data_IF_631130625177
#
_entry.id   IF_631130625177
#
_cell.length_a   1.000
_cell.length_b   1.000
_cell.length_c   1.000
_cell.angle_alpha   90.00
_cell.angle_beta   90.00
_cell.angle_gamma   90.00
#
_symmetry.space_group_name_H-M   'P 1'
#
loop_
_entity.id
_entity.type
_entity.pdbx_description
1 polymer ?
#
# COMPACT_ATOMS: atom_id res chain seq x y z
N UNK A 1 -7.09 -14.10 -3.28
CA UNK A 1 -5.90 -14.62 -4.21
C UNK A 1 -4.81 -14.02 -2.98
N UNK A 2 -4.17 -15.31 -3.10
CA UNK A 2 -2.55 -14.94 -2.45
C UNK A 2 -2.08 -14.57 -3.28
N UNK A 3 -1.38 -12.98 -2.86
CA UNK A 3 -0.48 -12.43 -3.86
C UNK A 3 0.67 -12.61 -2.88
N UNK A 4 2.09 -12.98 -3.76
CA UNK A 4 3.41 -13.33 -3.77
C UNK A 4 4.59 -12.50 -3.26
N UNK A 5 4.33 -11.98 -2.36
CA UNK A 5 5.06 -11.03 -1.86
C UNK A 5 6.75 -10.73 -2.58
N UNK A 6 7.16 -12.13 -2.55
CA UNK A 6 8.48 -12.38 -3.74
C UNK A 6 8.88 -11.88 -4.84
N UNK A 7 7.30 -12.32 -5.45
CA UNK A 7 7.50 -12.51 -7.16
C UNK A 7 7.50 -10.35 -7.00
N UNK A 8 6.86 -9.74 -6.65
CA UNK A 8 6.60 -8.14 -6.48
C UNK A 8 7.81 -7.65 -6.46
N UNK A 9 8.44 -8.05 -4.83
CA UNK A 9 9.64 -7.58 -4.60
C UNK A 9 10.75 -7.59 -5.90
N UNK A 10 10.57 -9.05 -6.58
CA UNK A 10 12.02 -8.90 -7.71
C UNK A 10 11.04 -8.46 -9.00
N UNK A 11 9.83 -7.47 -8.89
CA UNK A 11 9.70 -7.07 -10.18
C UNK A 11 10.30 -5.68 -9.71
N UNK A 12 10.20 -4.67 -8.74
CA UNK A 12 10.13 -3.91 -7.68
C UNK A 12 12.40 -3.94 -8.04
N UNK A 13 13.03 -4.97 -7.88
CA UNK A 13 14.18 -4.60 -7.93
C UNK A 13 14.81 -5.02 -9.33
N UNK A 14 14.17 -5.47 -10.72
CA UNK A 14 14.05 -5.28 -12.23
C UNK A 14 13.71 -4.18 -12.33
N UNK A 15 12.87 -3.56 -11.89
CA UNK A 15 12.78 -1.51 -12.08
C UNK A 15 13.53 -0.88 -11.21
N UNK A 16 14.66 -1.36 -10.72
CA UNK A 16 15.79 -0.42 -9.99
C UNK A 16 15.50 -0.39 -9.26
N UNK A 17 14.19 -0.55 -8.25
CA UNK A 17 13.80 -0.08 -6.87
C UNK A 17 14.48 -0.95 -6.18
N UNK A 18 15.25 -0.15 -4.73
CA UNK A 18 15.86 -0.48 -4.04
C UNK A 18 14.22 -1.39 -3.31
N UNK A 19 14.25 -2.59 -2.53
CA UNK A 19 13.34 -3.39 -1.38
C UNK A 19 14.35 -3.45 -0.50
N UNK A 20 13.87 -2.92 0.63
CA UNK A 20 14.03 -2.42 1.94
C UNK A 20 13.13 -3.14 2.48
N UNK A 21 13.94 -3.80 3.57
CA UNK A 21 13.48 -4.45 4.90
C UNK A 21 12.01 -3.73 4.76
N UNK A 22 11.75 -2.44 5.11
CA UNK A 22 10.65 -1.82 5.80
C UNK A 22 9.94 -1.41 4.54
N UNK A 23 10.08 -1.88 3.22
CA UNK A 23 9.29 -1.62 2.36
C UNK A 23 8.32 -3.08 1.95
N UNK A 24 9.70 -4.41 2.45
CA UNK A 24 9.10 -5.85 2.22
C UNK A 24 8.04 -5.52 3.44
N UNK A 25 8.42 -5.60 4.65
CA UNK A 25 7.51 -5.24 5.54
C UNK A 25 6.31 -4.64 6.14
N UNK A 26 6.03 -3.28 4.93
CA UNK A 26 4.99 -2.33 4.69
C UNK A 26 4.28 -3.74 3.53
N UNK A 27 4.60 -4.37 2.83
CA UNK A 27 4.66 -5.12 1.96
C UNK A 27 3.31 -6.08 1.90
N UNK A 28 4.01 -7.04 3.27
CA UNK A 28 3.29 -7.87 3.77
C UNK A 28 2.60 -7.91 4.47
N UNK A 29 2.61 -6.45 5.40
CA UNK A 29 1.76 -6.17 6.24
C UNK A 29 -0.03 -5.99 5.52
N UNK A 30 0.38 -5.35 4.33
CA UNK A 30 -0.95 -5.00 3.41
C UNK A 30 -1.41 -6.49 2.69
N UNK A 31 -0.46 -7.33 2.35
CA UNK A 31 -1.14 -8.69 1.47
C UNK A 31 -1.53 -9.35 2.88
N UNK A 32 -1.38 -8.99 4.13
CA UNK A 32 -1.74 -9.92 5.23
C UNK A 32 -3.09 -9.52 5.98
N UNK A 33 -3.30 -8.21 5.85
CA UNK A 33 -4.37 -8.05 5.92
C UNK A 33 -5.54 -7.65 5.52
N UNK A 34 -5.68 -8.19 4.31
CA UNK A 34 -7.01 -8.37 3.36
C UNK A 34 -7.19 -7.45 2.30
N UNK A 35 -7.92 -7.68 1.64
CA UNK A 35 -8.50 -6.43 0.25
C UNK A 35 -8.61 -5.26 0.47
N UNK A 36 -8.80 -4.74 1.33
CA UNK A 36 -9.09 -3.39 1.73
C UNK A 36 -8.69 -2.66 3.78
N UNK A 37 -6.97 -1.94 3.06
CA UNK A 37 -6.53 -1.95 4.42
C UNK A 37 -6.41 -0.72 4.51
N UNK A 38 -6.67 -0.14 6.03
CA UNK A 38 -6.13 1.33 6.12
C UNK A 38 -4.97 1.83 6.52
N UNK A 39 -4.47 2.86 6.09
CA UNK A 39 -3.06 3.18 6.84
C UNK A 39 -2.42 3.11 8.19
N UNK A 40 -3.98 3.44 9.32
CA UNK A 40 -3.44 3.15 10.29
C UNK A 40 -3.63 1.89 10.64
N UNK A 41 -4.51 0.66 9.92
CA UNK A 41 -3.87 -0.67 10.28
C UNK A 41 -3.33 -1.33 10.19
N UNK A 42 -2.42 -0.58 8.80
CA UNK A 42 -0.81 -0.88 8.02
C UNK A 42 -0.06 -0.28 9.40
N UNK A 43 -0.19 0.92 9.82
CA UNK A 43 0.62 1.26 11.03
C UNK A 43 0.82 0.82 11.82
N UNK A 44 -0.33 0.28 12.52
CA UNK A 44 -0.75 -0.50 13.80
C UNK A 44 0.08 -1.92 13.52
N UNK A 45 -0.31 -2.65 12.11
CA UNK A 45 0.08 -3.61 12.38
C UNK A 45 1.48 -4.14 12.55
N UNK A 46 2.35 -3.00 11.40
CA UNK A 46 3.84 -2.96 11.12
C UNK A 46 4.35 -2.23 12.68
N UNK A 47 4.31 -1.72 13.70
CA UNK A 47 4.64 -0.62 14.62
C UNK A 47 4.68 -2.47 15.65
N UNK A 48 3.97 -2.89 15.72
CA UNK A 48 4.02 -3.86 16.66
C UNK A 48 5.30 -5.10 16.70
N UNK A 49 5.32 -4.90 15.21
CA UNK A 49 6.84 -5.89 14.85
C UNK A 49 8.00 -5.54 14.39
N UNK A 50 7.89 -3.76 14.23
CA UNK A 50 8.75 -2.83 14.46
C UNK A 50 8.44 -1.27 15.12
N UNK A 51 8.83 -1.12 16.25
CA UNK A 51 8.57 -0.14 16.95
C UNK A 51 8.91 1.05 16.15
N UNK A 52 10.38 0.87 15.75
CA UNK A 52 11.38 1.75 15.57
C UNK A 52 10.92 2.96 14.27
N UNK A 53 9.43 2.17 13.46
CA UNK A 53 9.23 2.69 12.17
C UNK A 53 8.18 3.59 12.43
N UNK A 54 8.49 4.77 11.74
CA UNK A 54 7.31 6.31 12.00
C UNK A 54 6.13 5.51 10.99
N UNK A 55 5.39 6.55 11.42
CA UNK A 55 3.76 6.72 11.46
C UNK A 55 4.02 7.06 9.28
N UNK A 56 5.10 8.17 9.47
CA UNK A 56 5.58 8.91 7.93
C UNK A 56 5.88 8.18 7.50
N UNK A 57 6.74 7.09 7.60
CA UNK A 57 7.59 5.99 6.75
C UNK A 57 6.40 4.92 6.15
N UNK A 58 5.63 4.66 6.61
CA UNK A 58 4.44 4.06 6.57
C UNK A 58 3.60 4.68 5.27
N UNK A 59 3.31 5.75 5.39
CA UNK A 59 2.81 6.59 4.37
C UNK A 59 3.49 6.64 3.02
N UNK A 60 4.52 6.65 3.08
CA UNK A 60 5.67 7.25 2.17
C UNK A 60 5.92 5.38 1.56
N UNK A 61 5.92 5.01 2.21
CA UNK A 61 5.60 3.52 1.46
C UNK A 61 4.61 2.91 0.91
N UNK A 62 3.30 2.99 1.26
CA UNK A 62 2.23 2.98 0.77
C UNK A 62 1.88 3.59 -0.82
N UNK A 63 2.39 4.99 -0.58
CA UNK A 63 1.90 5.96 -1.55
C UNK A 63 3.56 5.49 -2.44
N UNK A 64 4.62 5.19 -2.64
CA UNK A 64 5.46 4.39 -3.50
C UNK A 64 4.94 3.21 -4.31
N UNK A 65 4.35 2.10 -3.51
CA UNK A 65 4.13 0.90 -3.87
C UNK A 65 2.73 1.19 -4.81
N UNK A 66 1.50 2.82 -4.92
CA UNK A 66 0.83 3.01 -5.78
C UNK A 66 1.51 3.53 -6.79
N UNK A 67 2.30 4.27 -6.67
CA UNK A 67 3.13 4.83 -7.76
C UNK A 67 4.22 3.95 -9.05
N UNK A 68 3.66 2.46 -8.23
CA UNK A 68 4.64 1.52 -8.75
C UNK A 68 3.33 0.79 -9.23
N UNK A 69 2.05 1.05 -9.20
CA UNK A 69 1.14 -0.03 -9.43
C UNK A 69 0.66 -1.54 -8.70
N UNK A 70 1.84 -1.50 -7.59
CA UNK A 70 1.38 -2.57 -6.64
C UNK A 70 0.17 -2.27 -5.87
N UNK A 71 0.05 -1.68 -5.52
CA UNK A 71 -1.28 -1.20 -4.62
C UNK A 71 -2.00 -0.01 -5.32
N UNK A 72 -3.17 0.27 -4.73
CA UNK A 72 -4.46 0.97 -5.73
C UNK A 72 -5.04 1.39 -4.46
N UNK A 73 -5.14 2.72 -4.43
CA UNK A 73 -6.08 3.56 -3.54
C UNK A 73 -7.48 3.19 -3.55
N UNK A 74 -8.19 3.25 -2.86
CA UNK A 74 -9.53 2.95 -2.86
C UNK A 74 -10.40 3.50 -1.73
N UNK A 75 -11.55 3.87 -2.12
CA UNK A 75 -12.39 4.99 -1.38
C UNK A 75 -13.49 3.75 -0.39
N UNK A 76 -13.80 3.26 0.93
CA UNK A 76 -14.54 2.61 0.80
C UNK A 76 -16.43 3.13 1.25
N UNK A 77 -17.20 3.05 1.37
CA UNK A 77 -18.41 3.11 1.46
C UNK A 77 -19.23 4.09 2.88
N UNK A 78 -18.05 3.92 3.70
CA UNK A 78 -18.27 5.22 4.66
C UNK A 78 -16.90 6.37 4.56
N UNK A 79 -16.05 6.58 3.07
CA UNK A 79 -15.47 7.77 2.95
C UNK A 79 -13.36 7.36 3.71
N UNK A 80 -13.92 6.75 4.17
CA UNK A 80 -12.41 6.50 4.82
C UNK A 80 -11.53 5.61 3.23
N UNK A 81 -10.16 6.03 3.37
CA UNK A 81 -9.22 5.77 2.48
C UNK A 81 -8.81 4.44 2.93
N UNK A 82 -8.36 3.44 1.94
CA UNK A 82 -8.06 1.79 2.25
C UNK A 82 -7.41 2.09 0.80
N UNK A 83 -5.82 0.78 1.01
CA UNK A 83 -5.40 0.21 -0.04
C UNK A 83 -5.82 -1.22 0.23
N UNK A 84 -5.54 -1.39 -1.41
CA UNK A 84 -5.62 -3.10 -1.86
C UNK A 84 -4.86 -3.43 -2.80
N UNK A 85 -4.31 -4.11 -3.08
CA UNK A 85 -3.24 -5.25 -4.10
C UNK A 85 -3.79 -4.84 -5.37
N UNK A 86 -3.14 -4.10 -6.07
CA UNK A 86 -3.32 -3.78 -7.90
C UNK A 86 -4.14 -5.13 -8.39
N UNK A 87 -5.14 -4.98 -8.66
CA UNK A 87 -5.68 -6.20 -9.56
C UNK A 87 -4.92 -6.54 -11.18
N UNK A 88 -5.05 -7.54 -12.06
CA UNK A 88 -4.44 -7.88 -13.54
C UNK A 88 -5.00 -6.83 -14.43
N UNK A 89 -6.68 -5.88 -13.91
CA UNK A 89 -7.02 -5.02 -14.74
C UNK A 89 -6.46 -3.30 -14.14
N UNK A 90 -6.51 -2.95 -15.04
CA UNK A 90 -6.39 -1.19 -14.62
C UNK A 90 -7.70 -0.41 -14.39
N UNK A 91 -7.93 -0.57 -13.06
CA UNK A 91 -8.99 0.11 -12.74
C UNK A 91 -9.02 1.34 -12.66
N UNK A 92 -9.40 1.71 -13.42
CA UNK A 92 -9.75 3.32 -13.73
C UNK A 92 -9.71 4.29 -12.60
N UNK A 93 -8.97 4.86 -12.14
CA UNK A 93 -8.58 5.82 -11.28
C UNK A 93 -9.20 7.22 -11.27
N UNK A 94 -10.55 7.02 -11.07
CA UNK A 94 -11.39 8.25 -10.85
C UNK A 94 -10.98 9.32 -9.78
N UNK A 95 -10.19 9.75 -10.39
CA UNK A 95 -9.67 11.00 -9.25
C UNK A 95 -10.90 12.05 -9.04
N UNK A 96 -11.50 12.20 -7.70
CA UNK A 96 -12.19 12.55 -7.70
C UNK A 96 -11.42 14.11 -7.69
N UNK A 97 -12.19 15.29 -8.66
CA UNK A 97 -11.22 16.83 -8.58
C UNK A 97 -12.10 17.67 -7.47
N UNK A 98 -12.95 17.03 -6.72
CA UNK A 98 -13.82 17.84 -5.94
C UNK A 98 -13.94 18.20 -4.71
N UNK A 99 -12.92 17.97 -4.06
CA UNK A 99 -12.81 18.31 -2.64
C UNK A 99 -11.49 19.04 -2.01
N UNK A 100 -11.85 20.24 -3.03
CA UNK A 100 -11.00 21.53 -2.60
C UNK A 100 -12.13 22.63 -2.85
N UNK A 101 -12.93 22.71 -2.45
CA UNK A 101 -13.88 24.10 -2.14
C UNK A 101 -14.27 24.26 -0.69
N UNK A 102 -13.74 25.03 0.54
CA UNK A 102 -14.06 25.91 1.01
C UNK A 102 -14.26 27.00 0.76
#
# INVERSE_FOLDING_TARGET
>A
MSHDTTEISLQLRKSGYRVTPQRQLILDAVCRLGDHVTPEAVYDHVHRIAPTLSRATVYRVLHFLTEQHILAMVHMADGRLAYEMAGPEPHHHLVCRSCDSL
#
